data_IF_549163314605
#
_entry.id   IF_549163314605
#
_cell.length_a   1.000
_cell.length_b   1.000
_cell.length_c   1.000
_cell.angle_alpha   90.00
_cell.angle_beta   90.00
_cell.angle_gamma   90.00
#
_symmetry.space_group_name_H-M   'P 1'
#
loop_
_entity.id
_entity.type
_entity.pdbx_description
1 polymer ?
#
# COMPACT_ATOMS: atom_id res chain seq x y z
N UNK A 1 -19.46 2.18 4.22
CA UNK A 1 -20.36 3.22 3.73
C UNK A 1 -20.59 3.48 2.21
N UNK A 2 -22.31 3.10 2.31
CA UNK A 2 -22.21 3.03 1.00
C UNK A 2 -22.21 4.53 0.02
N UNK A 3 -21.92 4.74 -1.32
CA UNK A 3 -21.54 5.96 -2.23
C UNK A 3 -22.87 5.76 -3.17
N UNK A 4 -23.12 6.47 -3.82
CA UNK A 4 -23.88 6.61 -5.00
C UNK A 4 -23.62 5.43 -6.14
N UNK A 5 -21.78 5.91 -5.93
CA UNK A 5 -21.27 5.19 -6.97
C UNK A 5 -21.08 3.87 -6.72
N UNK A 6 -20.97 3.29 -5.34
CA UNK A 6 -20.71 1.63 -5.04
C UNK A 6 -21.09 1.56 -3.54
N UNK A 7 -21.77 0.20 -3.99
CA UNK A 7 -22.14 -0.48 -2.22
C UNK A 7 -21.14 -1.38 -1.61
N UNK A 8 -20.98 -1.29 -0.23
CA UNK A 8 -20.39 -2.43 0.49
C UNK A 8 -21.08 -3.66 0.48
N UNK A 9 -20.41 -4.50 0.06
CA UNK A 9 -21.49 -6.01 0.18
C UNK A 9 -20.27 -7.17 1.01
N UNK A 10 -20.80 -7.98 1.70
CA UNK A 10 -19.79 -9.00 2.46
C UNK A 10 -19.04 -9.35 1.23
N UNK A 11 -17.59 -9.75 1.75
CA UNK A 11 -16.57 -10.13 1.09
C UNK A 11 -16.28 -11.81 0.88
N UNK A 12 -16.07 -12.10 -0.28
CA UNK A 12 -15.43 -13.67 -0.64
C UNK A 12 -14.05 -13.69 0.05
N UNK A 13 -14.14 -15.15 0.44
CA UNK A 13 -12.50 -15.66 0.95
C UNK A 13 -11.75 -15.31 -0.31
N UNK A 14 -12.38 -15.58 -1.16
CA UNK A 14 -10.94 -15.51 -2.34
C UNK A 14 -10.48 -13.94 -2.45
N UNK A 15 -11.46 -12.99 -2.69
CA UNK A 15 -11.17 -11.62 -2.48
C UNK A 15 -10.27 -11.11 -1.59
N UNK A 16 -10.54 -11.45 -0.37
CA UNK A 16 -9.83 -11.10 1.24
C UNK A 16 -8.19 -12.10 0.69
N UNK A 17 -7.96 -13.02 0.04
CA UNK A 17 -6.76 -13.59 -0.31
C UNK A 17 -6.36 -12.59 -0.86
N UNK A 18 -7.17 -12.55 -2.74
CA UNK A 18 -6.14 -11.47 -3.11
C UNK A 18 -5.99 -10.34 -2.66
N UNK A 19 -6.79 -9.58 -2.11
CA UNK A 19 -6.18 -8.59 -0.78
C UNK A 19 -4.98 -8.82 -0.18
N UNK A 20 -4.59 -9.90 0.57
CA UNK A 20 -3.47 -10.29 1.37
C UNK A 20 -2.11 -10.51 0.70
N UNK A 21 -2.72 -11.12 -0.99
CA UNK A 21 -1.36 -11.23 -1.42
C UNK A 21 -1.04 -9.62 -1.80
N UNK A 22 -2.01 -8.76 -2.58
CA UNK A 22 -2.03 -7.66 -2.98
C UNK A 22 -0.49 -7.07 -2.11
N UNK A 23 -1.22 -6.91 -0.59
CA UNK A 23 -0.69 -6.23 0.27
C UNK A 23 1.03 -6.96 0.64
N UNK A 24 0.75 -8.25 0.70
CA UNK A 24 2.75 -8.85 1.08
C UNK A 24 3.06 -8.36 -0.43
N UNK A 25 2.90 -8.77 -2.11
CA UNK A 25 3.68 -8.26 -2.48
C UNK A 25 3.65 -6.59 -2.97
N UNK A 26 3.23 -5.88 -2.74
CA UNK A 26 3.15 -4.67 -2.61
C UNK A 26 4.53 -4.29 -1.76
N UNK A 27 4.38 -4.47 -0.06
CA UNK A 27 5.37 -4.38 0.39
C UNK A 27 6.60 -4.81 0.33
N UNK A 28 7.06 -6.02 -0.49
CA UNK A 28 7.91 -6.96 -1.03
C UNK A 28 8.67 -6.20 -1.96
N UNK A 29 7.77 -5.41 -2.88
CA UNK A 29 8.17 -4.64 -4.33
C UNK A 29 8.80 -3.68 -3.92
N UNK A 30 8.41 -3.08 -2.28
CA UNK A 30 8.77 -1.57 -2.24
C UNK A 30 10.60 -2.10 -2.26
N UNK A 31 10.42 -3.16 -1.08
CA UNK A 31 12.66 -3.20 -0.35
C UNK A 31 12.59 -4.70 -1.24
N UNK A 32 12.87 -5.47 -2.06
CA UNK A 32 13.50 -6.22 -2.57
C UNK A 32 14.34 -7.24 -2.27
N UNK A 33 15.65 -6.24 -1.67
CA UNK A 33 16.73 -6.75 -1.14
C UNK A 33 16.69 -7.35 0.31
N UNK A 34 15.78 -6.64 1.05
CA UNK A 34 15.76 -6.58 2.25
C UNK A 34 14.76 -8.40 2.80
N UNK A 35 13.96 -8.60 1.46
CA UNK A 35 12.58 -9.47 2.04
C UNK A 35 13.03 -10.76 1.74
N UNK A 36 13.83 -10.25 0.11
CA UNK A 36 13.84 -11.50 -1.12
C UNK A 36 12.80 -11.57 -1.65
N UNK A 37 12.58 -12.32 -3.21
CA UNK A 37 11.28 -12.33 -3.67
C UNK A 37 10.55 -14.38 -3.56
N UNK A 38 10.26 -14.32 -1.89
CA UNK A 38 9.92 -15.36 -1.72
C UNK A 38 7.90 -15.28 -2.41
N UNK A 39 7.91 -16.01 -2.83
CA UNK A 39 6.47 -16.40 -3.28
C UNK A 39 5.65 -16.85 -2.11
N UNK A 40 4.49 -16.64 -1.52
CA UNK A 40 3.33 -16.83 -0.72
C UNK A 40 2.18 -17.47 -1.72
N UNK A 41 1.82 -18.80 -1.37
CA UNK A 41 0.58 -19.54 -1.72
C UNK A 41 -0.42 -19.86 -0.49
N UNK A 42 -1.45 -19.91 -1.14
CA UNK A 42 -2.86 -19.87 -0.24
C UNK A 42 -2.43 -20.86 0.84
N UNK A 43 -1.70 -21.95 0.82
CA UNK A 43 -1.14 -23.14 1.77
C UNK A 43 -0.38 -22.56 2.72
N UNK A 44 0.09 -21.65 2.28
CA UNK A 44 1.29 -20.99 3.23
C UNK A 44 1.04 -20.80 4.75
N UNK A 45 1.79 -21.60 5.71
CA UNK A 45 1.38 -21.35 7.12
C UNK A 45 1.22 -20.07 7.69
N UNK A 46 0.73 -19.47 8.38
CA UNK A 46 0.80 -18.48 9.56
C UNK A 46 1.60 -17.88 9.85
N UNK A 47 2.51 -19.11 10.28
CA UNK A 47 3.69 -19.23 10.86
C UNK A 47 4.94 -18.53 10.14
N UNK A 48 4.79 -19.18 8.64
CA UNK A 48 5.80 -18.34 7.87
C UNK A 48 5.08 -17.42 7.14
N UNK A 49 4.18 -17.03 6.94
CA UNK A 49 3.72 -15.91 6.13
C UNK A 49 4.11 -14.33 7.40
N UNK A 50 3.89 -14.66 8.86
CA UNK A 50 4.41 -13.78 9.74
C UNK A 50 6.22 -13.77 9.88
N UNK A 51 6.69 -14.95 9.50
CA UNK A 51 8.29 -15.11 9.46
C UNK A 51 8.53 -14.21 8.24
N UNK A 52 7.94 -14.20 7.09
CA UNK A 52 8.62 -14.09 5.96
C UNK A 52 8.36 -12.43 6.03
N UNK A 53 7.15 -11.81 6.49
CA UNK A 53 7.36 -10.31 6.58
C UNK A 53 7.86 -9.93 7.91
N UNK A 54 9.08 -10.46 8.14
CA UNK A 54 9.93 -10.36 9.21
C UNK A 54 9.35 -9.52 10.57
N UNK A 55 8.56 -9.98 10.47
CA UNK A 55 7.31 -9.63 12.06
C UNK A 55 7.61 -10.23 13.34
N UNK A 56 8.74 -11.07 13.38
CA UNK A 56 8.93 -11.80 14.21
C UNK A 56 8.88 -11.12 16.01
N UNK A 57 9.71 -9.64 15.57
CA UNK A 57 9.88 -9.14 16.47
C UNK A 57 9.17 -7.79 16.71
N UNK A 58 8.45 -7.71 15.60
CA UNK A 58 7.47 -6.47 15.28
C UNK A 58 5.68 -6.56 16.59
N UNK A 59 4.92 -6.32 16.81
CA UNK A 59 4.14 -6.84 17.99
C UNK A 59 3.26 -6.80 16.92
N UNK A 60 2.29 -7.82 17.50
CA UNK A 60 0.97 -8.28 17.05
C UNK A 60 -0.15 -6.96 16.51
N UNK A 61 0.15 -6.11 17.52
CA UNK A 61 -0.55 -4.79 17.42
C UNK A 61 -0.29 -3.93 16.12
N UNK A 62 0.94 -3.79 15.45
CA UNK A 62 1.52 -2.96 14.12
C UNK A 62 0.44 -3.68 13.63
N UNK A 63 0.72 -5.38 13.13
CA UNK A 63 -0.10 -5.62 12.34
C UNK A 63 -1.56 -5.73 12.09
N UNK A 64 -2.14 -5.43 13.41
CA UNK A 64 -3.39 -6.10 13.33
C UNK A 64 -4.52 -3.95 12.82
N UNK A 65 -3.42 -3.46 13.59
CA UNK A 65 -3.46 -1.89 13.25
C UNK A 65 -3.42 -1.51 11.40
N UNK A 66 -2.17 -2.20 10.97
CA UNK A 66 -2.14 -1.53 9.55
C UNK A 66 -2.89 -2.48 8.57
N UNK A 67 -3.42 -4.12 8.80
CA UNK A 67 -4.33 -4.67 8.14
C UNK A 67 -5.89 -3.56 8.41
N UNK A 68 -5.97 -3.85 9.53
CA UNK A 68 -7.55 -2.51 9.64
C UNK A 68 -7.34 -1.73 9.07
N UNK A 69 -6.39 -1.08 8.76
CA UNK A 69 -6.54 -0.05 7.66
C UNK A 69 -6.85 0.01 6.32
N UNK A 70 -5.78 -1.20 6.33
CA UNK A 70 -6.50 -1.92 4.75
C UNK A 70 -7.26 -2.47 4.55
N UNK A 71 -7.91 -3.66 5.29
CA UNK A 71 -9.16 -3.63 4.98
C UNK A 71 -10.44 -3.24 5.31
N UNK A 72 -9.99 -2.04 6.14
CA UNK A 72 -10.97 -1.07 7.03
C UNK A 72 -12.36 -2.10 7.76
N UNK A 73 -11.14 -2.64 8.60
CA UNK A 73 -11.61 -3.48 9.69
C UNK A 73 -11.63 -2.70 11.64
N UNK A 74 -12.52 -3.04 12.29
CA UNK A 74 -12.82 -2.39 13.41
C UNK A 74 -12.60 -3.66 14.40
N UNK A 75 -11.64 -4.34 14.12
CA UNK A 75 -11.08 -5.77 14.76
C UNK A 75 -10.21 -5.40 15.95
N UNK A 76 -10.54 -5.70 17.37
CA UNK A 76 -9.93 -5.28 18.44
C UNK A 76 -8.75 -6.42 18.26
N UNK A 77 -7.46 -5.94 19.49
CA UNK A 77 -5.95 -6.30 18.74
C UNK A 77 -6.29 -8.46 19.54
N UNK A 78 -7.47 -8.47 20.74
CA UNK A 78 -7.31 -9.69 21.02
C UNK A 78 -8.32 -10.89 20.04
N UNK A 79 -9.32 -10.24 19.24
CA UNK A 79 -9.66 -10.58 18.04
C UNK A 79 -8.96 -11.30 16.74
N UNK A 80 -7.92 -9.99 16.78
CA UNK A 80 -6.99 -10.58 15.76
C UNK A 80 -6.00 -11.77 15.95
N UNK A 81 -5.61 -11.98 17.01
CA UNK A 81 -5.00 -12.88 17.31
C UNK A 81 -5.43 -13.83 17.82
N UNK A 82 -6.84 -14.10 18.20
CA UNK A 82 -7.73 -15.13 17.96
C UNK A 82 -8.02 -15.88 16.22
N UNK A 83 -8.01 -14.67 15.61
CA UNK A 83 -8.46 -14.93 14.05
C UNK A 83 -6.85 -15.68 13.65
N UNK A 84 -5.47 -14.95 13.98
CA UNK A 84 -4.22 -15.69 13.39
C UNK A 84 -3.94 -16.68 14.21
N UNK A 85 -4.41 -16.85 15.58
CA UNK A 85 -4.42 -18.50 16.17
C UNK A 85 -5.25 -19.44 15.53
N UNK A 86 -6.43 -19.00 14.93
CA UNK A 86 -7.51 -20.17 14.36
C UNK A 86 -6.95 -20.96 13.25
N UNK A 87 -6.22 -19.87 12.40
CA UNK A 87 -5.69 -19.88 11.01
C UNK A 87 -4.69 -21.03 10.58
N UNK A 88 -4.86 -22.14 10.13
CA UNK A 88 -3.68 -22.50 9.43
C UNK A 88 -2.85 -22.60 8.85
N UNK A 89 -3.51 -21.48 7.52
CA UNK A 89 -2.79 -20.67 6.68
C UNK A 89 -3.18 -19.68 6.28
N UNK A 90 -2.83 -19.27 5.24
CA UNK A 90 -3.23 -17.48 4.48
C UNK A 90 -4.96 -17.78 4.12
N UNK A 91 -4.73 -19.21 3.50
CA UNK A 91 -6.25 -19.51 3.00
C UNK A 91 -7.42 -19.52 3.99
N UNK A 92 -6.70 -20.20 5.52
CA UNK A 92 -8.10 -20.34 6.59
C UNK A 92 -7.88 -18.69 7.28
N UNK A 93 -7.21 -17.54 7.55
CA UNK A 93 -7.03 -16.70 7.40
C UNK A 93 -7.85 -15.71 6.61
N UNK A 94 -7.87 -15.93 5.32
CA UNK A 94 -8.84 -15.35 4.28
C UNK A 94 -10.31 -15.35 4.40
N UNK A 95 -10.55 -16.60 4.57
CA UNK A 95 -11.83 -17.64 5.29
C UNK A 95 -12.78 -16.76 6.53
N UNK A 96 -11.67 -16.74 7.41
CA UNK A 96 -12.29 -16.20 8.81
C UNK A 96 -12.47 -14.82 8.67
N UNK A 97 -11.56 -14.04 8.38
CA UNK A 97 -11.27 -12.75 8.02
C UNK A 97 -12.86 -11.80 7.02
N UNK A 98 -13.43 -13.17 5.97
CA UNK A 98 -14.33 -12.76 5.05
C UNK A 98 -15.20 -12.41 5.70
N UNK A 99 -15.79 -12.86 6.74
CA UNK A 99 -17.08 -12.67 7.88
C UNK A 99 -16.91 -11.09 8.23
N UNK A 100 -16.00 -10.12 8.41
CA UNK A 100 -15.67 -8.63 8.76
C UNK A 100 -14.96 -7.73 7.91
N UNK A 101 -14.87 -8.43 6.62
CA UNK A 101 -14.05 -7.67 5.08
C UNK A 101 -15.56 -7.25 4.72
N UNK A 102 -15.54 -5.91 4.22
CA UNK A 102 -16.60 -5.45 3.15
C UNK A 102 -15.83 -5.15 1.72
N UNK A 103 -16.64 -5.71 0.52
CA UNK A 103 -15.79 -5.05 -0.63
C UNK A 103 -16.29 -4.08 -1.43
N UNK A 104 -15.94 -3.09 -2.31
CA UNK A 104 -16.46 -2.52 -3.13
C UNK A 104 -17.23 -2.78 -3.87
N UNK A 105 -18.65 -2.88 -4.46
CA UNK A 105 -19.11 -3.32 -5.15
C UNK A 105 -19.66 -1.84 -6.75
N UNK A 106 -19.08 -1.81 -7.74
CA UNK A 106 -18.98 -0.76 -8.40
C UNK A 106 -20.65 -0.73 -9.14
N UNK A 107 -21.48 0.35 -8.70
CA UNK A 107 -22.96 0.62 -9.43
C UNK A 107 -22.60 1.40 -10.78
N UNK A 108 -22.66 0.65 -11.98
CA UNK A 108 -23.17 0.95 -13.51
C UNK A 108 -23.78 2.31 -13.03
N UNK A 109 -23.46 3.25 -13.36
CA UNK A 109 -24.22 4.87 -14.21
C UNK A 109 -24.30 4.90 -15.69
N UNK A 110 -25.51 5.54 -15.38
CA UNK A 110 -25.85 6.07 -17.07
C UNK A 110 -25.16 7.24 -17.81
N UNK A 111 -24.14 7.46 -18.73
CA UNK A 111 -23.79 8.49 -19.54
C UNK A 111 -24.50 8.31 -20.51
N UNK A 112 -25.09 9.25 -21.37
CA UNK A 112 -26.02 9.79 -22.34
C UNK A 112 -26.59 8.15 -22.86
N UNK A 113 -27.47 7.83 -22.23
CA UNK A 113 -28.31 6.81 -22.08
C UNK A 113 -27.89 5.34 -22.35
N UNK A 114 -26.64 4.98 -22.00
CA UNK A 114 -25.73 4.27 -21.82
C UNK A 114 -25.45 3.89 -20.31
N UNK A 115 -25.04 2.69 -19.95
CA UNK A 115 -24.70 2.13 -18.47
C UNK A 115 -22.68 1.80 -18.88
N UNK A 116 -22.42 3.12 -18.15
CA UNK A 116 -20.41 3.03 -18.15
C UNK A 116 -20.05 2.57 -17.29
N UNK A 117 -19.63 1.64 -16.74
CA UNK A 117 -18.34 1.35 -15.87
C UNK A 117 -17.31 1.98 -15.84
N UNK A 118 -16.94 2.59 -16.76
CA UNK A 118 -15.42 3.35 -16.58
C UNK A 118 -15.80 4.44 -16.20
N UNK A 119 -16.77 5.37 -16.27
CA UNK A 119 -17.37 6.32 -15.26
C UNK A 119 -17.68 6.07 -14.10
N UNK A 120 -18.78 4.69 -13.93
CA UNK A 120 -18.42 4.52 -12.20
C UNK A 120 -17.78 4.39 -11.51
N UNK A 121 -16.38 3.35 -12.02
CA UNK A 121 -15.37 3.42 -11.74
C UNK A 121 -14.37 4.79 -10.83
N UNK A 122 -14.54 5.34 -12.16
CA UNK A 122 -13.88 6.86 -11.93
C UNK A 122 -14.88 7.66 -11.35
N UNK A 123 -15.68 8.07 -10.82
CA UNK A 123 -16.59 8.52 -9.85
C UNK A 123 -16.31 7.77 -8.05
N UNK A 124 -16.65 6.28 -8.07
CA UNK A 124 -15.90 5.77 -6.99
C UNK A 124 -15.10 6.11 -6.32
N UNK A 125 -13.60 6.08 -7.24
CA UNK A 125 -12.67 6.34 -6.69
C UNK A 125 -12.54 7.73 -5.91
N UNK A 126 -13.02 8.80 -7.16
CA UNK A 126 -12.64 10.02 -6.30
C UNK A 126 -13.68 9.89 -5.49
N UNK A 127 -15.04 9.47 -5.59
CA UNK A 127 -15.89 9.77 -3.53
C UNK A 127 -14.90 9.07 -2.84
N UNK A 128 -14.37 8.12 -2.57
CA UNK A 128 -13.10 7.40 -2.13
C UNK A 128 -11.96 7.96 -1.51
N UNK A 129 -11.46 8.91 -2.11
CA UNK A 129 -10.25 9.65 -2.21
C UNK A 129 -10.86 10.87 -1.38
N UNK A 130 -12.07 12.14 -1.75
CA UNK A 130 -12.77 12.83 -1.51
C UNK A 130 -13.72 12.31 0.07
N UNK A 131 -14.08 11.43 0.29
CA UNK A 131 -13.67 10.95 1.84
C UNK A 131 -13.23 11.27 2.66
N UNK A 132 -11.79 10.62 2.21
CA UNK A 132 -10.57 10.89 2.78
C UNK A 132 -9.41 11.95 2.73
N UNK A 133 -10.24 12.60 2.41
CA UNK A 133 -9.52 14.77 2.79
C UNK A 133 -8.89 14.73 1.22
N UNK A 134 -8.82 13.99 0.50
CA UNK A 134 -8.06 14.50 -0.59
C UNK A 134 -8.81 15.00 -1.78
N UNK A 135 -7.95 16.31 -1.98
CA UNK A 135 -8.63 17.42 -2.80
C UNK A 135 -8.30 16.75 -4.50
N UNK A 136 -9.92 16.37 -4.75
CA UNK A 136 -10.36 15.74 -5.88
C UNK A 136 -10.95 16.36 -6.96
N UNK A 137 -10.77 18.28 -6.79
CA UNK A 137 -11.19 19.31 -7.46
C UNK A 137 -10.55 18.99 -8.89
N UNK A 138 -9.51 18.85 -9.20
CA UNK A 138 -8.61 18.86 -10.40
C UNK A 138 -8.71 17.41 -10.89
N UNK A 139 -9.01 16.26 -10.42
CA UNK A 139 -9.33 15.11 -11.04
C UNK A 139 -9.81 14.85 -12.35
N UNK A 140 -9.79 14.32 -13.59
CA UNK A 140 -9.89 13.95 -14.51
C UNK A 140 -9.65 12.40 -14.75
N UNK A 141 -10.24 12.09 -15.95
CA UNK A 141 -9.99 10.86 -16.25
C UNK A 141 -7.98 10.81 -17.35
N UNK A 142 -8.28 11.99 -17.68
CA UNK A 142 -7.14 12.31 -18.26
C UNK A 142 -5.68 12.62 -17.17
N UNK A 143 -6.54 12.96 -16.19
CA UNK A 143 -5.05 13.07 -15.10
C UNK A 143 -4.37 11.73 -14.74
N UNK A 144 -3.14 12.53 -14.74
CA UNK A 144 -1.94 11.30 -14.37
C UNK A 144 -2.35 10.48 -12.86
N UNK A 145 -2.13 9.25 -13.03
CA UNK A 145 -2.34 8.56 -11.70
C UNK A 145 -0.79 8.21 -10.87
N UNK A 146 0.04 8.65 -11.34
CA UNK A 146 1.30 8.16 -11.20
C UNK A 146 1.68 8.83 -9.68
N UNK A 147 1.61 10.55 -9.99
CA UNK A 147 1.85 11.20 -9.15
C UNK A 147 0.99 10.67 -7.59
N UNK A 148 -0.07 11.15 -7.45
CA UNK A 148 -1.22 10.29 -6.74
C UNK A 148 -0.91 9.03 -5.79
N UNK A 149 -0.65 8.14 -6.86
CA UNK A 149 -0.17 6.78 -6.57
C UNK A 149 1.29 7.04 -5.64
N UNK A 150 1.68 8.25 -5.72
CA UNK A 150 3.50 7.74 -5.18
C UNK A 150 3.19 8.46 -3.77
N UNK A 151 2.17 9.77 -3.90
CA UNK A 151 2.01 10.70 -2.72
C UNK A 151 0.94 10.17 -1.17
N UNK A 152 0.07 9.41 -2.17
CA UNK A 152 -0.99 8.91 -1.25
C UNK A 152 -1.26 7.26 -1.29
N UNK A 153 -0.77 7.37 0.71
CA UNK A 153 -0.74 5.41 0.99
C UNK A 153 -2.23 5.35 1.40
N UNK A 154 -3.25 6.41 1.05
CA UNK A 154 -4.95 6.34 0.93
C UNK A 154 -5.08 5.99 0.07
N UNK A 155 -4.63 6.37 -1.15
CA UNK A 155 -5.39 6.21 -2.56
C UNK A 155 -4.46 4.77 -2.62
N UNK A 156 -3.50 4.44 -2.44
CA UNK A 156 -3.10 2.59 -2.73
C UNK A 156 -3.71 2.16 -1.88
N UNK A 157 -4.22 2.20 -0.76
CA UNK A 157 -5.38 1.17 -0.02
C UNK A 157 -6.91 1.17 -0.68
N UNK A 158 -7.19 2.41 -1.25
CA UNK A 158 -8.77 2.05 -1.56
C UNK A 158 -8.73 1.44 -3.27
N UNK A 159 -7.23 1.73 -3.69
CA UNK A 159 -7.30 1.26 -5.21
C UNK A 159 -7.05 -0.17 -4.88
N UNK A 160 -6.39 -0.69 -3.57
CA UNK A 160 -6.48 -2.21 -3.55
C UNK A 160 -7.39 -2.85 -3.06
N UNK A 161 -8.57 -2.17 -2.35
CA UNK A 161 -10.15 -2.59 -2.46
C UNK A 161 -11.05 -3.02 -3.50
N UNK A 162 -11.08 -1.94 -4.57
CA UNK A 162 -11.09 -2.00 -5.81
C UNK A 162 -10.42 -3.09 -6.54
N UNK A 163 -9.15 -2.92 -6.73
CA UNK A 163 -8.61 -3.96 -7.55
C UNK A 163 -7.31 -4.80 -6.83
N UNK A 164 -8.29 -5.96 -5.86
CA UNK A 164 -7.50 -6.79 -5.14
C UNK A 164 -6.38 -7.51 -5.71
N UNK A 165 -6.66 -7.55 -7.54
CA UNK A 165 -5.36 -8.29 -8.23
C UNK A 165 -4.08 -7.11 -8.24
N UNK A 166 -4.72 -6.15 -7.63
CA UNK A 166 -3.21 -5.24 -8.15
C UNK A 166 -1.65 -5.59 -8.35
N UNK A 167 -1.18 -6.43 -7.70
CA UNK A 167 -0.05 -6.95 -7.60
C UNK A 167 0.37 -7.38 -8.93
N UNK A 168 -0.27 -7.88 -9.48
CA UNK A 168 -0.34 -8.20 -11.08
C UNK A 168 0.05 -7.38 -12.09
N UNK A 169 0.08 -6.20 -11.67
CA UNK A 169 -0.55 -5.09 -12.31
C UNK A 169 0.56 -4.17 -11.96
N UNK A 170 1.32 -3.70 -10.78
CA UNK A 170 2.15 -3.11 -10.72
C UNK A 170 3.29 -4.15 -10.44
N UNK A 171 4.23 -3.11 -10.31
CA UNK A 171 5.94 -3.14 -10.65
C UNK A 171 6.71 -2.44 -10.00
N UNK A 172 7.65 -2.58 -9.33
CA UNK A 172 8.48 -1.49 -8.60
C UNK A 172 9.62 -0.86 -10.14
N UNK A 173 9.68 -0.07 -10.24
CA UNK A 173 10.67 0.69 -10.90
C UNK A 173 11.68 1.15 -10.25
N UNK A 174 12.94 0.68 -9.89
CA UNK A 174 14.16 1.09 -8.63
C UNK A 174 14.25 2.57 -9.87
N UNK A 175 14.30 3.89 -9.37
CA UNK A 175 14.01 4.73 -10.05
C UNK A 175 15.33 5.58 -9.37
N UNK A 176 16.68 5.92 -10.24
CA UNK A 176 18.16 6.27 -9.93
C UNK A 176 18.09 7.49 -9.45
N UNK A 177 17.23 8.19 -8.04
CA UNK A 177 17.51 9.59 -7.58
C UNK A 177 18.51 10.04 -7.74
N UNK A 178 19.24 11.25 -8.27
CA UNK A 178 20.43 11.83 -8.65
C UNK A 178 20.31 13.42 -7.84
N UNK A 179 20.72 13.48 -6.65
CA UNK A 179 21.20 14.87 -6.00
C UNK A 179 19.96 15.08 -5.17
N UNK A 180 20.46 16.38 -4.60
CA UNK A 180 19.59 17.34 -3.35
C UNK A 180 18.18 17.64 -3.92
N UNK A 181 18.26 18.09 -5.09
CA UNK A 181 16.82 18.51 -5.36
C UNK A 181 15.92 17.98 -5.39
N UNK A 182 15.71 16.45 -6.09
CA UNK A 182 14.47 15.67 -5.79
C UNK A 182 14.52 15.51 -4.42
N UNK A 183 15.44 14.92 -3.84
CA UNK A 183 15.40 14.90 -2.34
C UNK A 183 14.56 16.10 -1.61
N UNK A 184 14.80 16.93 -1.59
CA UNK A 184 14.16 18.56 -1.11
C UNK A 184 12.46 18.48 -1.91
N UNK A 185 12.16 18.02 -2.88
CA UNK A 185 10.62 17.93 -3.50
C UNK A 185 10.28 16.78 -3.00
N UNK A 186 10.82 15.68 -2.44
CA UNK A 186 10.19 14.42 -1.98
C UNK A 186 9.49 14.63 0.05
N UNK A 187 10.71 15.93 0.54
CA UNK A 187 9.94 16.01 1.78
C UNK A 187 11.01 15.12 2.54
N UNK A 188 11.13 14.21 1.69
CA UNK A 188 11.67 13.07 2.95
C UNK A 188 13.35 13.50 3.22
N UNK A 189 14.30 14.01 2.84
CA UNK A 189 15.58 14.77 3.62
C UNK A 189 15.56 15.70 4.63
N UNK A 190 14.08 16.28 4.78
CA UNK A 190 14.05 17.17 6.12
C UNK A 190 13.16 15.97 7.12
N UNK A 191 12.54 15.18 7.06
CA UNK A 191 12.05 14.05 7.88
C UNK A 191 13.16 12.87 8.33
N UNK A 192 13.94 12.46 7.11
CA UNK A 192 15.19 11.50 8.06
C UNK A 192 16.75 12.03 8.47
N UNK A 193 16.47 13.88 8.35
CA UNK A 193 17.52 14.50 8.56
C UNK A 193 17.14 14.71 10.54
N UNK A 194 15.58 15.22 11.07
CA UNK A 194 14.71 15.18 11.71
C UNK A 194 14.90 13.79 12.98
N UNK A 195 14.78 12.92 12.18
CA UNK A 195 15.22 11.69 12.78
C UNK A 195 15.87 11.47 13.37
N UNK A 196 17.05 11.41 12.42
CA UNK A 196 18.73 10.66 12.50
C UNK A 196 18.73 11.43 13.86
N UNK A 197 18.72 12.97 13.54
CA UNK A 197 19.39 13.30 14.67
C UNK A 197 18.74 13.68 16.01
N UNK A 198 17.42 13.02 15.98
CA UNK A 198 16.56 13.11 17.25
C UNK A 198 17.23 11.86 18.11
N UNK A 199 17.34 10.92 17.14
CA UNK A 199 18.16 9.51 17.53
C UNK A 199 19.34 9.31 18.06
N UNK A 200 20.26 10.46 17.17
CA UNK A 200 21.35 10.87 17.90
C UNK A 200 21.82 11.60 19.32
N UNK A 201 20.87 12.01 18.87
CA UNK A 201 20.80 13.25 20.14
C UNK A 201 20.47 11.86 21.58
N UNK A 202 19.43 11.24 21.35
CA UNK A 202 19.25 9.81 22.27
C UNK A 202 19.93 9.10 22.56
N UNK A 203 20.89 8.52 21.68
CA UNK A 203 22.15 8.17 21.61
C UNK A 203 23.02 8.41 22.90
N UNK A 204 23.28 9.47 22.23
CA UNK A 204 24.42 10.73 23.25
C UNK A 204 24.20 10.58 24.51
N UNK A 205 22.98 9.50 24.58
CA UNK A 205 22.92 10.12 26.41
C UNK A 205 22.74 8.62 26.91
N UNK A 206 22.41 7.46 26.11
CA UNK A 206 22.11 6.22 27.00
C UNK A 206 24.00 5.45 26.05
N UNK A 207 24.55 5.81 25.32
CA UNK A 207 25.16 4.44 24.72
C UNK A 207 26.23 5.64 23.89
N UNK A 208 26.80 6.60 24.10
CA UNK A 208 27.73 7.63 23.59
C UNK A 208 28.46 6.56 22.30
N UNK A 209 29.16 5.63 22.35
CA UNK A 209 29.54 4.92 21.40
C UNK A 209 28.68 4.47 19.83
N UNK A 210 28.05 4.48 20.20
CA UNK A 210 26.45 4.31 19.20
C UNK A 210 26.67 5.26 18.38
N UNK A 211 26.08 6.83 19.54
CA UNK A 211 25.91 8.01 18.79
C UNK A 211 27.00 8.28 17.57
N UNK A 212 28.51 7.64 17.70
CA UNK A 212 29.77 8.22 17.26
C UNK A 212 29.44 7.72 15.65
N UNK A 213 29.30 6.65 15.76
CA UNK A 213 29.00 5.29 14.28
C UNK A 213 27.75 6.37 14.03
N UNK A 214 26.45 6.14 14.19
CA UNK A 214 25.18 6.90 13.94
C UNK A 214 25.58 8.67 13.07
N UNK A 215 26.63 9.56 13.82
CA UNK A 215 26.60 10.50 13.07
C UNK A 215 27.79 10.40 11.73
N UNK A 216 28.64 8.83 11.99
CA UNK A 216 29.16 8.63 10.72
C UNK A 216 28.57 8.47 9.55
N UNK A 217 27.65 7.38 9.89
CA UNK A 217 26.54 7.27 9.18
C UNK A 217 25.67 8.19 8.30
N UNK A 218 25.34 8.89 9.18
CA UNK A 218 24.74 10.39 8.38
C UNK A 218 25.77 10.79 8.04
N UNK A 219 26.85 11.18 8.06
CA UNK A 219 27.76 11.88 7.28
C UNK A 219 28.44 11.43 5.89
N UNK A 220 28.56 9.96 5.79
CA UNK A 220 28.36 9.25 5.07
C UNK A 220 27.21 9.64 3.64
N UNK A 221 26.47 9.02 4.30
CA UNK A 221 25.15 9.33 3.99
C UNK A 221 24.86 10.95 3.15
N UNK A 222 24.84 11.87 3.89
CA UNK A 222 24.99 13.31 3.50
C UNK A 222 26.19 13.39 2.71
N UNK A 223 26.79 12.87 2.44
CA UNK A 223 28.52 12.76 1.69
C UNK A 223 27.61 11.81 0.24
N UNK A 224 27.36 10.79 0.25
CA UNK A 224 26.78 10.32 -0.46
C UNK A 224 25.62 10.75 -1.79
N UNK A 225 24.94 11.92 -0.95
CA UNK A 225 23.78 12.69 -1.44
C UNK A 225 24.27 13.96 -2.47
N UNK A 226 25.76 14.33 -1.49
CA UNK A 226 26.05 15.37 -2.15
C UNK A 226 26.96 15.43 -3.37
N UNK A 227 27.24 13.79 -3.38
CA UNK A 227 28.26 13.28 -4.44
C UNK A 227 27.70 13.09 -5.66
N UNK A 228 26.17 13.10 -5.78
CA UNK A 228 24.83 12.63 -6.48
C UNK A 228 24.85 11.39 -6.71
N UNK A 229 25.41 10.68 -5.56
CA UNK A 229 25.86 9.03 -5.51
C UNK A 229 24.16 8.08 -5.52
N UNK A 230 23.74 7.96 -6.56
CA UNK A 230 22.50 7.83 -6.68
C UNK A 230 21.69 6.87 -5.34
N UNK A 231 20.70 7.27 -4.70
CA UNK A 231 20.33 6.41 -4.16
C UNK A 231 18.88 5.80 -4.71
N UNK A 232 18.80 4.21 -4.29
CA UNK A 232 17.66 3.64 -4.97
C UNK A 232 16.24 4.21 -4.24
N UNK A 233 15.58 4.43 -5.21
CA UNK A 233 14.42 4.98 -4.50
C UNK A 233 13.46 3.81 -5.41
N UNK A 234 12.56 3.24 -5.10
CA UNK A 234 11.59 2.37 -5.17
C UNK A 234 10.49 3.27 -5.50
N UNK A 235 9.83 3.44 -6.93
CA UNK A 235 8.82 3.87 -7.03
C UNK A 235 7.77 2.73 -7.77
N UNK A 236 6.13 2.84 -7.53
CA UNK A 236 5.20 1.92 -7.51
C UNK A 236 5.10 2.43 -8.93
N UNK A 237 4.77 1.34 -9.99
CA UNK A 237 4.61 1.83 -11.77
C UNK A 237 3.67 0.77 -12.11
N UNK A 238 2.82 1.21 -12.60
CA UNK A 238 1.86 0.41 -13.21
C UNK A 238 2.33 -0.01 -14.49
N UNK A 239 2.10 -1.20 -15.06
CA UNK A 239 1.77 -1.56 -16.46
C UNK A 239 0.93 -1.09 -16.95
N UNK A 240 1.30 -0.41 -18.25
CA UNK A 240 0.30 0.42 -19.57
C UNK A 240 -0.74 1.19 -18.32
N UNK A 241 -0.77 1.89 -17.25
CA UNK A 241 -1.35 2.58 -16.92
C UNK A 241 -0.90 4.33 -16.12
N UNK A 242 -1.27 5.29 -17.26
CA UNK A 242 -0.78 6.08 -17.53
C UNK A 242 -1.76 7.48 -16.45
N UNK A 243 -3.12 7.46 -16.74
CA UNK A 243 -3.67 7.83 -16.38
C UNK A 243 -5.09 7.51 -15.64
N UNK A 244 -6.44 8.13 -15.01
CA UNK A 244 -6.92 7.47 -14.01
C UNK A 244 -8.21 6.62 -15.67
N UNK A 245 -8.14 6.99 -16.67
CA UNK A 245 -8.96 6.55 -17.85
C UNK A 245 -8.79 5.07 -17.78
N UNK A 246 -7.36 4.89 -17.86
CA UNK A 246 -6.76 3.81 -18.25
C UNK A 246 -7.28 2.63 -16.92
N UNK A 247 -6.63 2.64 -15.79
CA UNK A 247 -7.08 2.70 -14.68
C UNK A 247 -8.25 1.76 -14.33
N UNK A 248 -9.03 3.01 -14.43
CA UNK A 248 -11.18 2.45 -14.89
C UNK A 248 -11.13 1.72 -15.83
N UNK A 249 -10.68 1.31 -17.34
CA UNK A 249 -10.91 0.43 -18.30
C UNK A 249 -10.73 -0.35 -17.59
N UNK A 250 -9.48 -0.80 -16.72
CA UNK A 250 -8.57 -2.07 -15.92
C UNK A 250 -9.76 -2.58 -15.06
N UNK A 251 -10.09 -1.76 -14.28
CA UNK A 251 -11.04 -2.31 -12.76
C UNK A 251 -12.72 -2.28 -13.61
N UNK A 252 -12.89 -1.90 -14.52
CA UNK A 252 -14.40 -2.18 -15.52
C UNK A 252 -13.94 -3.37 -16.26
N UNK A 253 -12.88 -4.00 -17.29
CA UNK A 253 -12.80 -5.13 -17.68
C UNK A 253 -13.29 -6.44 -16.61
N UNK A 254 -12.11 -6.03 -15.03
CA UNK A 254 -12.13 -7.41 -14.34
C UNK A 254 -13.54 -7.39 -14.03
N UNK A 255 -14.68 -6.49 -13.63
CA UNK A 255 -15.72 -6.45 -13.22
C UNK A 255 -17.07 -7.31 -14.16
N UNK A 256 -16.92 -7.07 -14.98
CA UNK A 256 -17.21 -7.86 -16.45
C UNK A 256 -17.13 -9.21 -16.42
N UNK A 257 -15.72 -9.50 -16.03
CA UNK A 257 -15.06 -11.17 -16.21
C UNK A 257 -15.60 -11.66 -15.14
N UNK A 258 -16.04 -11.47 -13.52
CA UNK A 258 -16.08 -11.87 -12.86
C UNK A 258 -17.88 -11.83 -12.71
#
# INVERSE_FOLDING_TARGET
MDSKYYREEPATPQYVLDLLFSDYHLYHAILPKIFGTKIIEPETSIGDWLHRRELDDLTLDCIALELNEVFHLELSEDNWFEELQSARSIWDLAVSLSRHVRRPVLLPITVSGKECFNASAFLALKDMLQQDGVDVTKLAPSTSVKPILNESLTFQTHLRRVLPCLHKEVFCEKIRVSGIKELWEHGDLLSYGFWGTLLTVCLMFFYPPAAGIMVIISLCAFVLILLGVPLPVTRLKFRDIESFRDLTERIAALQTTA
#
